data_IF_214594056231
#
_entry.id   IF_214594056231
#
_cell.length_a   1.000
_cell.length_b   1.000
_cell.length_c   1.000
_cell.angle_alpha   90.00
_cell.angle_beta   90.00
_cell.angle_gamma   90.00
#
_symmetry.space_group_name_H-M   'P 1'
#
loop_
_entity.id
_entity.type
_entity.pdbx_description
1 polymer ?
#
# COMPACT_ATOMS: atom_id res chain seq x y z
N UNK A 1 -14.43 -2.47 -53.02
CA UNK A 1 -14.53 -3.41 -52.06
C UNK A 1 -14.21 -3.27 -50.83
N UNK A 2 -15.63 -2.35 -50.37
CA UNK A 2 -15.09 -2.55 -49.46
C UNK A 2 -14.78 -3.43 -47.81
N UNK A 3 -13.92 -3.38 -47.25
CA UNK A 3 -13.48 -3.75 -46.43
C UNK A 3 -14.11 -3.28 -45.03
N UNK A 4 -14.73 -3.69 -44.36
CA UNK A 4 -15.61 -2.72 -42.94
C UNK A 4 -14.43 -2.69 -42.49
N UNK A 5 -14.52 -2.01 -41.35
CA UNK A 5 -13.29 -0.87 -40.80
C UNK A 5 -13.16 -2.07 -39.52
N UNK A 6 -14.39 -2.99 -39.54
CA UNK A 6 -14.09 -3.54 -38.50
C UNK A 6 -13.54 -4.94 -38.17
N UNK A 7 -12.86 -5.05 -40.05
CA UNK A 7 -12.12 -6.33 -40.28
C UNK A 7 -10.50 -6.02 -40.22
N UNK A 8 -10.15 -4.68 -40.22
CA UNK A 8 -9.11 -4.55 -40.19
C UNK A 8 -8.79 -4.24 -38.65
N UNK A 9 -9.96 -3.18 -38.06
CA UNK A 9 -9.56 -3.98 -36.70
C UNK A 9 -9.51 -5.13 -35.76
N UNK A 10 -10.37 -5.96 -36.45
CA UNK A 10 -10.18 -7.28 -35.37
C UNK A 10 -8.94 -8.25 -36.48
N UNK A 11 -8.45 -7.40 -37.31
CA UNK A 11 -7.08 -8.06 -38.00
C UNK A 11 -6.29 -7.40 -37.52
N UNK A 12 -6.06 -6.50 -36.36
CA UNK A 12 -4.97 -4.96 -35.47
C UNK A 12 -5.13 -5.56 -34.56
N UNK A 13 -6.42 -6.23 -33.77
CA UNK A 13 -6.55 -6.86 -32.28
C UNK A 13 -5.76 -8.62 -32.23
N UNK A 14 -6.17 -9.04 -33.27
CA UNK A 14 -5.42 -10.28 -33.26
C UNK A 14 -3.96 -10.06 -33.68
N UNK A 15 -3.60 -8.78 -33.92
CA UNK A 15 -2.01 -8.70 -33.90
C UNK A 15 -1.62 -8.10 -32.69
N UNK A 16 -2.29 -7.80 -31.81
CA UNK A 16 -1.86 -6.64 -30.36
C UNK A 16 -1.48 -7.94 -29.41
N UNK A 17 -2.18 -8.99 -29.51
CA UNK A 17 -1.91 -10.42 -28.81
C UNK A 17 -0.92 -11.15 -29.63
N UNK A 18 0.00 -10.62 -30.02
CA UNK A 18 1.15 -11.23 -30.43
C UNK A 18 2.39 -10.55 -30.49
N UNK A 19 2.22 -9.04 -28.93
CA UNK A 19 3.33 -8.90 -28.71
C UNK A 19 4.64 -9.09 -27.66
N UNK A 20 5.56 -8.93 -27.54
CA UNK A 20 6.33 -9.66 -26.65
C UNK A 20 6.86 -8.79 -25.82
N UNK A 21 7.62 -8.95 -24.47
CA UNK A 21 8.10 -8.24 -23.72
C UNK A 21 10.04 -8.05 -24.01
N UNK A 22 10.85 -7.51 -23.18
CA UNK A 22 12.20 -7.62 -23.37
C UNK A 22 13.09 -9.02 -23.11
N UNK A 23 12.18 -9.69 -23.16
CA UNK A 23 13.04 -11.39 -22.85
C UNK A 23 12.56 -12.16 -24.29
N UNK A 24 11.30 -11.41 -25.07
CA UNK A 24 10.53 -12.39 -26.11
C UNK A 24 9.73 -13.21 -25.46
N UNK A 25 9.47 -12.83 -23.84
CA UNK A 25 8.13 -13.75 -23.46
C UNK A 25 6.67 -13.06 -24.67
N UNK A 26 5.71 -13.32 -24.92
CA UNK A 26 4.63 -13.49 -25.63
C UNK A 26 4.24 -12.28 -24.24
N UNK A 27 3.44 -11.34 -24.77
CA UNK A 27 2.18 -10.61 -24.17
C UNK A 27 0.74 -10.71 -24.58
N UNK A 28 -0.03 -11.28 -23.55
CA UNK A 28 -1.49 -10.95 -23.88
C UNK A 28 -2.49 -10.06 -23.28
N UNK A 29 -3.33 -9.62 -23.88
CA UNK A 29 -4.18 -8.34 -23.05
C UNK A 29 -3.62 -7.75 -22.88
N UNK A 30 -2.90 -6.87 -23.87
CA UNK A 30 -2.38 -5.58 -24.85
C UNK A 30 -3.47 -5.23 -25.56
N UNK A 31 -4.75 -4.78 -24.86
CA UNK A 31 -5.61 -4.76 -25.90
C UNK A 31 -5.90 -2.87 -25.93
N UNK A 32 -5.01 -1.93 -25.44
CA UNK A 32 -5.48 -0.61 -25.40
C UNK A 32 -4.14 0.01 -26.32
N UNK A 33 -3.88 1.40 -26.12
CA UNK A 33 -2.92 1.61 -26.83
C UNK A 33 -1.43 2.32 -26.60
N UNK A 34 -1.20 1.71 -25.34
CA UNK A 34 -0.16 2.31 -24.17
C UNK A 34 0.69 1.08 -25.11
N UNK A 35 1.87 0.84 -24.06
CA UNK A 35 2.93 -0.34 -24.41
C UNK A 35 2.48 -0.95 -23.10
N UNK A 36 2.05 -1.09 -22.11
CA UNK A 36 1.85 -1.85 -20.86
C UNK A 36 0.29 -2.32 -20.69
N UNK A 37 0.30 -3.97 -20.78
CA UNK A 37 -0.87 -4.12 -19.86
C UNK A 37 -1.15 -3.55 -18.51
N UNK A 38 -1.96 -2.85 -18.85
CA UNK A 38 -2.78 -2.42 -17.44
C UNK A 38 -3.90 -2.07 -17.16
N UNK A 39 -4.63 -1.13 -16.69
CA UNK A 39 -5.89 -1.13 -16.59
C UNK A 39 -6.88 -0.62 -17.41
N UNK A 40 -6.09 0.07 -18.65
CA UNK A 40 -7.00 0.45 -19.54
C UNK A 40 -7.52 -0.64 -20.41
N UNK A 41 -6.49 -2.13 -20.43
CA UNK A 41 -6.67 -3.26 -21.32
C UNK A 41 -7.68 -4.30 -19.98
N UNK A 42 -7.79 -3.92 -18.89
CA UNK A 42 -8.54 -4.37 -18.11
C UNK A 42 -10.45 -3.62 -18.27
N UNK A 43 -10.09 -2.62 -18.19
CA UNK A 43 -11.32 -2.40 -18.72
C UNK A 43 -11.96 -2.20 -19.82
N UNK A 44 -11.10 -2.06 -21.71
CA UNK A 44 -11.85 -2.75 -22.49
C UNK A 44 -12.12 -4.40 -22.15
N UNK A 45 -10.94 -5.38 -21.45
CA UNK A 45 -11.50 -6.62 -21.81
C UNK A 45 -12.67 -6.90 -20.83
N UNK A 46 -12.60 -6.30 -19.42
CA UNK A 46 -14.02 -6.15 -19.12
C UNK A 46 -15.92 -6.06 -19.91
N UNK A 47 -15.34 -5.33 -21.07
CA UNK A 47 -16.44 -4.70 -21.87
C UNK A 47 -16.92 -5.74 -22.65
N UNK A 48 -15.85 -7.13 -22.83
CA UNK A 48 -16.37 -8.24 -23.53
C UNK A 48 -16.55 -9.72 -22.44
N UNK A 49 -16.77 -9.04 -21.18
CA UNK A 49 -16.64 -10.73 -20.60
C UNK A 49 -17.65 -10.89 -20.45
N UNK A 50 -18.11 -12.13 -20.63
CA UNK A 50 -19.23 -13.39 -20.58
C UNK A 50 -19.83 -13.27 -22.18
N UNK A 51 -19.14 -12.42 -23.22
CA UNK A 51 -19.35 -12.33 -24.65
C UNK A 51 -19.19 -13.85 -25.03
N UNK A 52 -19.99 -14.75 -26.12
CA UNK A 52 -19.41 -16.12 -26.79
C UNK A 52 -19.73 -15.85 -27.71
N UNK A 53 -19.26 -16.87 -28.68
CA UNK A 53 -19.13 -16.55 -30.57
C UNK A 53 -20.34 -16.68 -31.26
N UNK A 54 -21.39 -16.42 -30.19
CA UNK A 54 -22.99 -16.32 -31.02
C UNK A 54 -23.25 -15.06 -30.79
N UNK A 55 -22.68 -14.43 -29.84
CA UNK A 55 -23.14 -12.88 -29.67
C UNK A 55 -22.29 -11.85 -30.80
N UNK A 56 -23.07 -11.05 -31.04
CA UNK A 56 -22.65 -10.24 -32.51
C UNK A 56 -21.49 -9.50 -32.54
N UNK A 57 -21.22 -9.06 -30.55
CA UNK A 57 -20.11 -8.51 -30.28
C UNK A 57 -18.67 -8.62 -30.22
N UNK A 58 -18.93 -10.25 -30.20
CA UNK A 58 -17.93 -11.20 -29.77
C UNK A 58 -16.81 -11.07 -30.66
N UNK A 59 -15.39 -10.97 -29.81
CA UNK A 59 -14.14 -10.31 -30.70
C UNK A 59 -13.31 -11.55 -29.88
N UNK A 60 -12.86 -12.61 -31.03
CA UNK A 60 -11.88 -13.63 -30.10
C UNK A 60 -10.38 -12.56 -29.82
N UNK A 61 -10.68 -11.75 -30.07
CA UNK A 61 -9.53 -10.93 -29.69
C UNK A 61 -9.54 -10.75 -28.18
N UNK A 62 -10.27 -11.16 -27.31
CA UNK A 62 -10.58 -10.98 -25.64
C UNK A 62 -10.59 -12.23 -25.39
N UNK A 63 -11.02 -13.49 -26.08
CA UNK A 63 -10.79 -14.91 -25.69
C UNK A 63 -9.24 -15.29 -25.73
N UNK A 64 -8.62 -15.64 -24.68
CA UNK A 64 -7.17 -15.52 -24.60
C UNK A 64 -6.91 -16.85 -24.61
N UNK A 65 -8.18 -17.72 -24.27
CA UNK A 65 -8.01 -19.08 -23.72
C UNK A 65 -8.73 -19.89 -24.87
N UNK A 66 -8.23 -19.78 -26.01
CA UNK A 66 -9.44 -20.40 -27.30
C UNK A 66 -10.56 -21.24 -27.23
N UNK A 67 -11.19 -20.93 -26.04
CA UNK A 67 -12.68 -21.76 -25.81
C UNK A 67 -13.85 -21.31 -26.86
N UNK A 68 -13.97 -19.97 -27.22
CA UNK A 68 -15.18 -19.47 -27.32
C UNK A 68 -16.31 -18.71 -26.74
N UNK A 69 -15.58 -18.37 -26.02
CA UNK A 69 -16.30 -17.27 -24.27
C UNK A 69 -14.90 -16.87 -24.11
N UNK A 70 -15.44 -15.63 -23.60
CA UNK A 70 -14.54 -14.32 -22.92
C UNK A 70 -14.97 -14.97 -21.29
N UNK A 71 -14.21 -15.77 -20.34
CA UNK A 71 -14.48 -15.83 -19.13
C UNK A 71 -13.06 -15.84 -18.11
N UNK A 72 -13.20 -16.24 -17.18
CA UNK A 72 -12.40 -16.36 -16.11
C UNK A 72 -10.97 -16.96 -16.36
N UNK A 73 -11.18 -17.99 -17.57
CA UNK A 73 -9.85 -18.73 -18.25
C UNK A 73 -9.25 -17.65 -18.79
N UNK A 74 -9.39 -16.82 -19.39
CA UNK A 74 -9.08 -15.65 -20.32
C UNK A 74 -8.91 -14.71 -19.39
N UNK A 75 -9.65 -14.24 -18.07
CA UNK A 75 -9.29 -13.55 -17.30
C UNK A 75 -7.90 -13.64 -16.67
N UNK A 76 -7.44 -14.80 -16.10
CA UNK A 76 -6.62 -15.24 -15.70
C UNK A 76 -5.36 -15.13 -16.39
N UNK A 77 -5.34 -15.36 -18.03
CA UNK A 77 -4.37 -15.27 -18.73
C UNK A 77 -4.06 -13.78 -18.97
N UNK A 78 -4.68 -12.60 -18.69
CA UNK A 78 -4.72 -11.17 -18.75
C UNK A 78 -4.32 -10.96 -17.76
N UNK A 79 -4.37 -11.51 -16.50
CA UNK A 79 -4.05 -10.90 -15.34
C UNK A 79 -2.52 -11.83 -15.12
N UNK A 80 -1.92 -12.79 -15.64
CA UNK A 80 -0.47 -12.95 -15.81
C UNK A 80 0.24 -12.27 -16.32
N UNK A 81 -0.55 -11.40 -17.44
CA UNK A 81 0.32 -10.42 -18.25
C UNK A 81 0.45 -9.11 -17.92
N UNK A 82 -0.54 -8.37 -16.77
CA UNK A 82 -0.53 -7.22 -16.00
C UNK A 82 0.87 -6.90 -15.57
N UNK A 83 0.68 -5.34 -16.17
CA UNK A 83 2.14 -4.93 -15.76
C UNK A 83 3.35 -5.20 -16.85
N UNK A 84 3.15 -5.99 -17.49
CA UNK A 84 4.29 -6.30 -18.39
C UNK A 84 4.35 -5.27 -19.63
N UNK A 85 5.34 -5.05 -20.10
CA UNK A 85 5.55 -3.95 -21.26
C UNK A 85 6.01 -4.20 -22.01
N UNK A 86 5.57 -4.08 -23.26
CA UNK A 86 5.82 -4.45 -24.85
C UNK A 86 7.20 -3.66 -25.66
N UNK A 87 8.22 -4.51 -25.84
CA UNK A 87 8.93 -3.39 -26.85
C UNK A 87 8.63 -3.29 -28.56
N UNK A 88 8.01 -2.27 -28.50
CA UNK A 88 7.34 -1.93 -29.80
C UNK A 88 6.58 -1.02 -30.04
N UNK A 89 6.26 -0.34 -30.53
CA UNK A 89 5.39 0.95 -31.25
C UNK A 89 4.40 0.13 -31.41
N UNK A 90 3.16 0.10 -30.57
CA UNK A 90 1.23 -0.56 -30.34
C UNK A 90 0.83 1.00 -31.31
N UNK A 91 -0.10 0.45 -31.90
CA UNK A 91 -1.65 1.60 -32.54
C UNK A 91 -2.01 2.10 -31.75
N UNK A 92 -2.01 3.32 -31.26
CA UNK A 92 -3.20 3.97 -30.14
C UNK A 92 -4.41 3.61 -30.46
N UNK A 93 -5.36 3.15 -29.43
CA UNK A 93 -6.42 3.42 -29.58
C UNK A 93 -7.04 4.39 -29.04
N UNK A 94 -7.54 5.21 -29.05
CA UNK A 94 -8.24 6.80 -28.09
C UNK A 94 -8.91 6.39 -27.37
N UNK A 95 -8.43 6.09 -26.14
CA UNK A 95 -9.65 6.06 -24.38
C UNK A 95 -10.24 7.58 -24.99
N UNK A 96 -11.05 7.86 -24.02
CA UNK A 96 -12.10 8.59 -23.71
C UNK A 96 -11.22 8.81 -22.77
N UNK A 97 -11.03 10.79 -22.21
CA UNK A 97 -11.07 11.00 -20.97
C UNK A 97 -11.83 11.05 -20.17
N UNK A 98 -11.79 10.23 -18.90
CA UNK A 98 -12.65 10.46 -18.49
C UNK A 98 -12.79 11.47 -17.11
N UNK A 99 -14.18 11.80 -16.31
CA UNK A 99 -14.78 12.46 -15.80
C UNK A 99 -13.45 13.29 -14.48
N UNK A 100 -13.39 12.19 -14.10
CA UNK A 100 -12.50 12.14 -12.65
C UNK A 100 -11.17 12.77 -12.73
N UNK A 101 -10.77 13.62 -13.69
CA UNK A 101 -9.75 14.89 -13.41
C UNK A 101 -8.40 15.05 -12.04
N UNK A 102 -9.40 15.33 -10.93
CA UNK A 102 -9.08 16.00 -9.91
C UNK A 102 -9.44 14.39 -9.03
N UNK A 103 -10.06 13.54 -8.41
CA UNK A 103 -9.96 12.06 -8.30
C UNK A 103 -8.71 11.58 -8.10
N UNK A 104 -8.80 11.47 -6.32
CA UNK A 104 -7.24 10.65 -5.50
C UNK A 104 -7.09 9.76 -4.59
N UNK A 105 -6.75 8.53 -4.78
CA UNK A 105 -6.51 7.58 -3.57
C UNK A 105 -5.73 7.90 -2.71
N UNK A 106 -6.24 7.49 -1.42
CA UNK A 106 -5.25 7.68 -0.22
C UNK A 106 -5.05 6.39 0.90
N UNK A 107 -3.78 6.24 1.56
CA UNK A 107 -3.94 4.85 1.84
C UNK A 107 -3.78 5.66 3.32
N UNK A 108 -4.53 4.80 4.62
CA UNK A 108 -4.49 5.15 5.79
C UNK A 108 -4.22 3.23 6.75
N UNK A 109 -3.26 3.14 7.40
CA UNK A 109 -2.61 2.56 8.11
C UNK A 109 -2.85 1.87 9.55
N UNK A 110 -4.27 2.98 9.82
CA UNK A 110 -4.51 3.46 11.22
C UNK A 110 -3.24 3.77 12.23
N UNK A 111 -3.99 3.79 13.70
CA UNK A 111 -3.28 3.98 14.82
C UNK A 111 -2.79 2.29 15.35
N UNK A 112 -3.20 1.72 15.29
CA UNK A 112 -3.16 0.15 16.17
C UNK A 112 -2.04 -0.23 15.36
N UNK A 113 -1.10 -1.08 15.64
CA UNK A 113 0.16 -1.11 15.67
C UNK A 113 -0.40 -2.89 15.40
N UNK A 114 0.01 -3.89 14.52
CA UNK A 114 -0.20 -5.38 14.86
C UNK A 114 1.01 -5.61 15.49
N UNK A 115 0.68 -6.71 16.01
CA UNK A 115 2.04 -8.05 16.46
C UNK A 115 2.15 -8.38 15.16
N UNK A 116 3.44 -9.38 15.21
CA UNK A 116 3.96 -10.07 14.33
C UNK A 116 2.88 -11.02 13.89
N UNK A 117 2.81 -11.71 13.03
CA UNK A 117 1.83 -12.64 12.56
C UNK A 117 0.46 -12.68 12.63
N UNK A 118 -0.27 -11.04 12.96
CA UNK A 118 -1.33 -10.53 13.04
C UNK A 118 -1.79 -9.69 11.75
N UNK A 119 -3.33 -9.37 11.38
CA UNK A 119 -3.51 -8.80 10.22
C UNK A 119 -3.10 -7.30 10.31
N UNK A 120 -1.99 -6.67 9.55
CA UNK A 120 -2.17 -5.25 9.30
C UNK A 120 -3.25 -5.01 8.07
N UNK A 121 -3.95 -4.09 8.75
CA UNK A 121 -5.58 -3.16 7.60
C UNK A 121 -4.72 -2.09 7.13
N UNK A 122 -4.64 -2.12 5.54
CA UNK A 122 -4.39 -0.40 5.09
C UNK A 122 -6.02 -0.60 4.39
N UNK A 123 -6.31 0.68 4.55
CA UNK A 123 -7.64 1.53 4.08
C UNK A 123 -7.38 2.20 2.89
N UNK A 124 -7.91 2.34 1.57
CA UNK A 124 -7.99 2.71 0.57
C UNK A 124 -9.42 3.64 0.55
N UNK A 125 -9.21 4.68 0.76
CA UNK A 125 -9.80 5.86 0.35
C UNK A 125 -9.91 6.37 -1.40
N UNK A 126 -10.95 6.71 -1.41
CA UNK A 126 -10.68 7.68 -3.27
C UNK A 126 -12.10 8.78 -2.77
N UNK A 127 -11.08 10.23 -3.16
CA UNK A 127 -11.76 11.00 -2.96
C UNK A 127 -11.86 12.26 -4.21
N UNK A 128 -12.57 13.08 -3.77
CA UNK A 128 -12.99 14.43 -5.62
C UNK A 128 -12.84 13.71 -6.95
N UNK A 129 -13.84 12.69 -7.01
CA UNK A 129 -14.88 11.67 -8.28
C UNK A 129 -15.63 12.75 -8.24
N UNK A 130 -16.02 12.13 -9.79
CA UNK A 130 -17.28 13.06 -10.15
C UNK A 130 -18.32 11.38 -10.31
N UNK A 131 -17.82 10.51 -10.81
CA UNK A 131 -18.74 9.00 -11.31
C UNK A 131 -17.83 8.07 -11.65
N UNK A 132 -17.53 6.79 -10.85
CA UNK A 132 -17.04 5.69 -11.06
C UNK A 132 -18.14 4.70 -11.36
N UNK A 133 -17.31 3.51 -11.88
CA UNK A 133 -17.86 2.54 -12.69
C UNK A 133 -16.89 1.60 -12.77
N UNK A 134 -15.72 2.07 -12.38
CA UNK A 134 -14.62 1.13 -11.88
C UNK A 134 -13.71 1.63 -11.35
N UNK A 135 -12.58 0.96 -10.65
CA UNK A 135 -11.04 1.10 -10.25
C UNK A 135 -10.34 0.39 -10.27
N UNK A 136 -8.91 0.57 -10.65
CA UNK A 136 -7.88 -0.55 -10.54
C UNK A 136 -6.52 -0.08 -9.57
N UNK A 137 -5.90 -0.16 -8.98
CA UNK A 137 -4.99 -0.29 -7.84
C UNK A 137 -3.56 -1.33 -7.91
N UNK A 138 -2.49 -0.77 -8.78
CA UNK A 138 -1.70 -1.48 -8.38
C UNK A 138 -0.40 -1.40 -6.60
N UNK A 139 -0.50 -2.17 -5.99
CA UNK A 139 0.53 -1.64 -4.78
C UNK A 139 1.88 -2.56 -4.87
N UNK A 140 2.31 -1.75 -4.21
CA UNK A 140 4.11 -2.73 -3.89
C UNK A 140 4.46 -2.19 -2.60
N UNK A 141 5.15 -4.01 -2.20
CA UNK A 141 5.30 -3.86 -0.51
C UNK A 141 6.59 -4.33 -0.47
N UNK A 142 6.91 -4.33 0.38
CA UNK A 142 8.46 -5.46 1.31
C UNK A 142 7.72 -7.05 1.20
N UNK A 143 8.28 -8.04 0.52
CA UNK A 143 7.76 -8.74 0.34
C UNK A 143 8.44 -10.07 1.73
N UNK A 144 9.60 -9.10 1.98
CA UNK A 144 10.16 -9.97 3.04
C UNK A 144 9.58 -9.90 4.36
N UNK A 145 8.69 -8.25 4.29
CA UNK A 145 8.32 -8.57 5.59
C UNK A 145 7.04 -8.30 5.58
N UNK A 146 6.31 -8.54 4.20
CA UNK A 146 4.90 -8.97 4.49
C UNK A 146 4.18 -9.55 3.66
N UNK A 147 3.22 -10.25 4.03
CA UNK A 147 2.66 -11.22 2.95
C UNK A 147 1.09 -10.34 2.59
N UNK A 148 0.86 -10.51 1.29
CA UNK A 148 -0.62 -10.05 0.98
C UNK A 148 -1.76 -11.15 1.34
N UNK A 149 -2.68 -10.93 2.01
CA UNK A 149 -4.02 -11.88 2.27
C UNK A 149 -5.30 -11.85 1.45
N UNK A 150 -5.66 -10.86 1.50
CA UNK A 150 -6.88 -10.52 0.56
C UNK A 150 -7.19 -8.84 0.10
N UNK A 151 -7.79 -8.71 -0.31
CA UNK A 151 -8.56 -7.28 -0.37
C UNK A 151 -10.06 -7.77 0.59
N UNK A 152 -10.67 -6.89 1.50
CA UNK A 152 -11.75 -6.70 2.11
C UNK A 152 -12.53 -5.68 1.92
N UNK A 153 -13.48 -5.75 2.10
CA UNK A 153 -14.90 -4.56 1.87
C UNK A 153 -15.35 -4.31 3.35
N UNK A 154 -15.04 -3.33 3.53
CA UNK A 154 -15.98 -2.69 4.55
C UNK A 154 -17.26 -1.99 3.84
N UNK A 155 -17.99 -1.79 4.74
CA UNK A 155 -19.44 -1.10 3.84
C UNK A 155 -19.16 -0.02 3.49
N UNK A 156 -20.59 -0.08 2.58
CA UNK A 156 -21.10 1.12 1.34
C UNK A 156 -19.85 1.47 0.30
N UNK A 157 -19.16 0.33 0.02
CA UNK A 157 -18.72 0.50 -1.80
C UNK A 157 -19.39 1.24 -2.72
N UNK A 158 -18.91 2.86 -2.49
CA UNK A 158 -19.55 4.06 -3.17
C UNK A 158 -21.38 4.09 -3.18
N UNK A 159 -22.35 3.47 -2.01
CA UNK A 159 -23.41 3.09 -1.75
C UNK A 159 -23.67 1.84 -1.28
N UNK A 160 -24.43 0.93 -1.51
CA UNK A 160 -24.99 -0.27 -0.93
C UNK A 160 -24.78 -1.19 -1.47
N UNK A 161 -24.22 -1.33 -2.86
CA UNK A 161 -24.32 -2.43 -3.97
C UNK A 161 -23.51 -2.23 -5.54
N UNK A 162 -23.13 -1.21 -5.86
CA UNK A 162 -22.57 -0.72 -7.26
C UNK A 162 -21.34 -0.88 -7.50
N UNK A 163 -20.44 -1.02 -6.73
CA UNK A 163 -19.43 -1.77 -7.00
C UNK A 163 -19.24 -3.21 -7.10
N UNK A 164 -18.47 -4.29 -7.81
CA UNK A 164 -18.28 -5.75 -7.16
C UNK A 164 -17.41 -5.98 -6.52
N UNK A 165 -17.17 -7.12 -6.01
CA UNK A 165 -15.85 -7.23 -5.09
C UNK A 165 -15.11 -7.22 -5.78
N UNK A 166 -14.07 -6.69 -5.05
CA UNK A 166 -12.67 -5.87 -5.69
C UNK A 166 -11.38 -7.69 -6.08
N UNK A 167 -10.93 -8.13 -7.13
CA UNK A 167 -10.45 -8.94 -7.82
C UNK A 167 -9.31 -8.92 -7.81
N UNK A 168 -8.38 -9.66 -7.08
CA UNK A 168 -6.83 -9.89 -7.15
C UNK A 168 -6.29 -10.37 -8.44
N UNK A 169 -6.05 -9.86 -9.27
CA UNK A 169 -6.00 -10.53 -10.70
C UNK A 169 -4.28 -11.06 -10.57
N UNK A 170 -3.62 -9.95 -10.31
CA UNK A 170 -2.11 -9.97 -10.56
C UNK A 170 -1.29 -9.86 -9.14
N UNK A 171 -0.48 -11.34 -8.73
CA UNK A 171 -0.07 -11.13 -7.37
C UNK A 171 1.42 -11.67 -7.62
N UNK A 172 2.68 -10.64 -7.44
CA UNK A 172 4.01 -11.24 -7.41
C UNK A 172 4.20 -11.08 -6.11
N UNK A 173 5.66 -11.47 -5.65
CA UNK A 173 6.18 -11.28 -4.52
C UNK A 173 6.12 -9.46 -4.15
N UNK A 174 5.78 -9.01 -3.55
CA UNK A 174 5.97 -7.66 -3.01
C UNK A 174 5.18 -6.76 -4.30
N UNK A 175 4.11 -7.23 -5.01
CA UNK A 175 3.65 -6.63 -5.88
C UNK A 175 2.18 -7.43 -6.07
N UNK A 176 0.85 -6.17 -6.48
CA UNK A 176 -0.16 -6.85 -6.25
C UNK A 176 -1.49 -5.71 -7.16
N UNK A 177 -2.27 -6.58 -8.00
CA UNK A 177 -3.11 -5.29 -8.83
C UNK A 177 -4.27 -5.98 -9.00
N UNK A 178 -5.25 -5.12 -8.26
CA UNK A 178 -6.50 -5.36 -8.10
C UNK A 178 -7.37 -4.30 -8.93
N UNK A 179 -8.75 -5.06 -9.26
CA UNK A 179 -9.52 -3.89 -9.60
C UNK A 179 -11.35 -4.74 -9.47
N UNK A 180 -11.76 -3.47 -9.58
CA UNK A 180 -13.46 -3.25 -9.37
C UNK A 180 -14.19 -2.91 -10.43
N UNK A 181 -15.35 -3.57 -11.04
CA UNK A 181 -16.26 -2.99 -12.32
C UNK A 181 -17.63 -3.23 -11.53
N UNK A 182 -18.04 -2.61 -11.65
CA UNK A 182 -19.60 -2.42 -11.74
C UNK A 182 -20.91 -1.65 -12.30
N UNK A 183 -21.99 -1.04 -11.82
CA UNK A 183 -22.62 0.05 -11.68
C UNK A 183 -21.82 1.10 -11.75
N UNK A 184 -22.31 2.50 -12.27
CA UNK A 184 -21.89 3.80 -11.93
C UNK A 184 -22.28 4.20 -10.29
N UNK A 185 -21.08 4.78 -9.41
CA UNK A 185 -21.27 5.47 -8.39
C UNK A 185 -21.02 7.29 -8.88
N UNK A 186 -21.80 7.83 -8.04
CA UNK A 186 -21.32 9.49 -7.84
C UNK A 186 -21.05 10.31 -6.29
N UNK A 187 -21.15 9.32 -5.82
CA UNK A 187 -20.98 9.62 -4.18
C UNK A 187 -20.61 8.01 -3.41
N UNK A 188 -20.00 8.46 -1.91
CA UNK A 188 -19.91 7.45 -0.97
C UNK A 188 -18.53 7.35 -0.68
N UNK A 189 -18.28 5.94 0.12
CA UNK A 189 -16.70 5.60 0.36
C UNK A 189 -16.59 4.53 -0.39
N UNK A 190 -15.01 4.31 -0.63
CA UNK A 190 -14.16 3.23 -1.28
C UNK A 190 -14.72 1.88 -0.83
N UNK A 191 -14.56 2.19 0.71
CA UNK A 191 -14.70 0.75 1.38
C UNK A 191 -14.13 -0.49 1.47
N UNK A 192 -12.87 -0.08 0.51
CA UNK A 192 -11.34 -1.13 1.02
C UNK A 192 -10.80 -1.00 1.52
N UNK A 193 -10.12 -2.94 2.39
CA UNK A 193 -9.04 -2.42 2.82
C UNK A 193 -8.03 -3.70 2.19
N UNK A 194 -6.82 -3.11 2.42
CA UNK A 194 -5.92 -4.06 1.77
C UNK A 194 -5.36 -5.34 3.08
N UNK A 195 -5.63 -5.94 3.05
CA UNK A 195 -5.35 -7.20 4.04
C UNK A 195 -4.09 -8.08 4.02
N UNK A 196 -2.81 -7.09 5.03
CA UNK A 196 -1.55 -8.27 4.44
C UNK A 196 -1.49 -8.55 6.48
N UNK A 197 -0.75 -9.21 6.63
CA UNK A 197 0.06 -10.15 7.41
C UNK A 197 1.80 -9.10 7.35
N UNK A 198 1.76 -9.69 8.46
CA UNK A 198 3.30 -8.97 9.32
C UNK A 198 4.07 -10.36 9.57
N UNK A 199 5.26 -10.88 8.56
CA UNK A 199 5.97 -12.28 9.14
C UNK A 199 7.05 -11.57 10.09
N UNK A 200 7.61 -10.54 9.84
CA UNK A 200 8.96 -10.16 11.31
C UNK A 200 8.38 -8.77 11.86
N UNK A 201 9.29 -8.76 13.10
CA UNK A 201 9.06 -7.02 13.16
C UNK A 201 9.23 -5.67 12.33
N UNK A 202 8.56 -4.63 12.05
CA UNK A 202 8.58 -3.55 11.44
C UNK A 202 8.94 -2.70 11.91
N UNK A 203 9.86 -2.13 11.59
CA UNK A 203 10.27 -0.86 12.83
C UNK A 203 9.60 0.46 11.68
N UNK A 204 10.10 0.52 10.41
CA UNK A 204 10.04 1.53 9.42
C UNK A 204 9.94 0.61 7.68
N UNK A 205 8.81 0.75 7.03
CA UNK A 205 8.58 0.13 6.21
C UNK A 205 7.35 1.26 5.30
N UNK A 206 7.48 0.95 3.96
CA UNK A 206 6.21 1.26 3.40
C UNK A 206 5.24 0.27 2.37
N UNK A 207 3.93 0.96 2.34
CA UNK A 207 2.80 -0.06 0.84
C UNK A 207 2.83 1.03 0.18
N UNK A 208 2.86 1.64 -1.12
CA UNK A 208 2.69 2.26 -1.77
C UNK A 208 1.46 1.95 -3.28
N UNK A 209 0.74 2.54 -3.42
CA UNK A 209 0.34 2.70 -4.39
C UNK A 209 0.89 3.27 -5.45
N UNK A 210 1.36 2.47 -6.24
CA UNK A 210 2.16 3.16 -7.54
C UNK A 210 1.93 3.62 -8.53
N UNK A 211 0.09 2.72 -9.28
CA UNK A 211 -0.74 2.95 -9.99
C UNK A 211 -1.88 3.05 -9.78
N UNK A 212 -2.93 3.64 -10.46
CA UNK A 212 -4.15 4.09 -10.03
C UNK A 212 -4.69 4.62 -11.29
N UNK A 213 -6.30 3.43 -11.53
CA UNK A 213 -7.37 4.22 -12.38
C UNK A 213 -8.48 4.47 -12.13
N UNK A 214 -9.32 5.07 -12.68
CA UNK A 214 -10.96 4.95 -13.07
C UNK A 214 -11.61 5.00 -14.14
N UNK A 215 -12.56 4.65 -14.15
CA UNK A 215 -13.29 4.28 -15.52
C UNK A 215 -14.92 4.74 -14.87
N UNK A 216 -15.28 5.75 -15.55
CA UNK A 216 -16.80 6.66 -15.27
C UNK A 216 -17.87 5.65 -16.23
N UNK A 217 -18.71 5.69 -15.90
CA UNK A 217 -19.80 5.26 -16.74
C UNK A 217 -20.42 5.38 -18.08
N UNK A 218 -20.09 6.92 -18.38
CA UNK A 218 -19.59 6.70 -19.95
C UNK A 218 -18.12 6.27 -20.77
N UNK A 219 -17.34 5.14 -19.94
CA UNK A 219 -16.36 4.29 -20.20
C UNK A 219 -14.92 5.45 -20.17
N UNK A 220 -14.89 6.33 -20.33
CA UNK A 220 -14.22 7.38 -19.53
C UNK A 220 -12.88 7.20 -18.83
N UNK A 221 -11.74 7.33 -19.09
CA UNK A 221 -10.95 6.74 -17.94
C UNK A 221 -9.69 8.16 -17.73
N UNK A 222 -9.38 7.56 -16.57
CA UNK A 222 -8.59 8.94 -15.77
C UNK A 222 -7.39 7.78 -15.17
N UNK A 223 -6.41 8.06 -15.54
CA UNK A 223 -5.21 7.32 -14.97
C UNK A 223 -4.45 8.39 -13.59
N UNK A 224 -4.45 7.56 -12.35
CA UNK A 224 -4.14 8.50 -11.70
C UNK A 224 -2.57 7.73 -11.29
N UNK A 225 -1.38 8.69 -11.27
CA UNK A 225 0.03 8.09 -11.66
C UNK A 225 1.12 8.41 -10.65
N UNK A 226 -0.02 9.54 -9.94
CA UNK A 226 1.07 10.05 -8.34
C UNK A 226 0.61 8.98 -7.86
N UNK A 227 1.73 8.37 -7.45
CA UNK A 227 2.17 7.48 -6.12
C UNK A 227 1.77 8.00 -4.50
N UNK A 228 1.36 7.19 -4.00
CA UNK A 228 0.82 7.83 -2.26
C UNK A 228 1.14 6.41 -1.57
N UNK A 229 2.24 6.38 -0.50
CA UNK A 229 2.91 5.40 0.00
C UNK A 229 1.93 5.95 1.18
N UNK A 230 2.05 4.55 2.48
CA UNK A 230 1.87 4.94 3.99
C UNK A 230 2.71 3.90 4.46
N UNK A 231 3.36 4.79 5.98
CA UNK A 231 4.35 4.21 6.70
C UNK A 231 3.74 3.45 7.70
N UNK A 232 4.43 2.06 7.84
CA UNK A 232 4.19 1.29 8.89
C UNK A 232 4.72 1.08 9.40
N UNK A 233 4.59 0.31 10.41
CA UNK A 233 5.46 -0.17 11.63
C UNK A 233 4.54 -1.65 12.36
N UNK A 234 5.14 -2.19 12.94
CA UNK A 234 4.71 -3.59 13.88
C UNK A 234 4.78 -2.99 15.58
N UNK A 235 4.10 -3.75 16.22
CA UNK A 235 4.23 -3.61 17.41
C UNK A 235 5.78 -4.43 17.74
N UNK A 236 6.55 -3.53 18.77
CA UNK A 236 7.62 -4.14 19.41
C UNK A 236 7.51 -5.81 20.10
N UNK A 237 8.41 -6.74 19.57
CA UNK A 237 8.00 -8.09 20.36
C UNK A 237 8.46 -8.23 21.83
N UNK A 238 9.62 -7.21 22.47
CA UNK A 238 9.70 -7.03 23.12
C UNK A 238 10.17 -5.57 23.82
N UNK A 239 10.18 -5.18 25.72
CA UNK A 239 10.46 -3.85 26.24
C UNK A 239 12.29 -3.86 26.05
N UNK A 240 12.58 -3.03 25.50
CA UNK A 240 13.91 -2.70 25.16
C UNK A 240 13.90 -0.88 25.43
N UNK A 241 15.75 -0.93 26.39
CA UNK A 241 16.16 0.69 26.45
C UNK A 241 16.96 0.42 25.19
N UNK A 242 17.55 1.64 24.61
CA UNK A 242 18.23 1.19 23.65
C UNK A 242 19.55 2.56 24.24
N UNK A 243 20.50 2.32 23.94
CA UNK A 243 21.74 3.28 23.91
C UNK A 243 21.33 4.81 23.51
N UNK A 244 22.41 5.97 24.08
CA UNK A 244 21.19 7.15 23.90
C UNK A 244 22.60 7.39 22.81
N UNK A 245 21.89 8.31 21.73
CA UNK A 245 22.81 8.80 20.82
C UNK A 245 22.64 10.30 21.11
N UNK A 246 24.25 10.97 20.56
CA UNK A 246 24.99 10.76 20.82
C UNK A 246 25.36 10.07 22.05
N UNK A 247 26.33 9.14 22.09
CA UNK A 247 27.02 8.99 23.53
C UNK A 247 28.65 9.11 23.36
N UNK A 248 29.55 10.37 23.65
CA UNK A 248 29.62 10.80 24.30
C UNK A 248 28.43 11.90 23.97
N UNK A 249 28.20 13.05 24.84
CA UNK A 249 26.84 13.90 24.36
C UNK A 249 27.40 15.59 24.78
N UNK A 250 27.19 16.12 24.53
CA UNK A 250 27.42 17.78 24.67
C UNK A 250 25.63 19.07 24.32
N UNK A 251 24.78 19.36 24.87
CA UNK A 251 24.61 19.06 26.32
C UNK A 251 23.19 17.96 25.70
N UNK A 252 22.88 18.14 23.91
CA UNK A 252 21.84 16.92 23.75
C UNK A 252 22.16 15.61 23.67
N UNK A 253 21.19 15.00 23.75
CA UNK A 253 20.98 13.53 23.62
C UNK A 253 19.83 12.66 23.42
N UNK A 254 19.51 11.69 22.18
CA UNK A 254 18.25 11.51 22.51
C UNK A 254 18.26 9.68 22.60
N UNK A 255 17.27 9.65 23.17
CA UNK A 255 16.79 8.19 24.33
C UNK A 255 16.03 7.54 23.96
N UNK A 256 15.34 5.95 23.55
CA UNK A 256 14.77 5.65 23.03
C UNK A 256 14.52 3.88 23.77
N UNK A 257 13.39 4.57 23.87
CA UNK A 257 13.03 2.93 24.69
C UNK A 257 11.73 2.24 23.88
N UNK A 258 10.93 1.21 23.84
CA UNK A 258 10.05 0.21 23.35
C UNK A 258 9.15 -0.56 24.17
N UNK A 259 8.05 -0.40 24.10
CA UNK A 259 6.78 -1.17 24.69
C UNK A 259 5.88 -2.10 24.13
N UNK A 260 5.86 -3.58 24.12
CA UNK A 260 5.44 -4.44 23.36
C UNK A 260 4.25 -4.49 23.72
N UNK A 261 3.77 -4.30 24.91
CA UNK A 261 2.38 -4.23 25.53
C UNK A 261 2.06 -2.39 26.33
N UNK A 262 0.80 -2.18 26.31
CA UNK A 262 0.58 -0.85 27.21
C UNK A 262 0.80 -0.85 28.25
N UNK A 263 1.13 0.27 29.26
CA UNK A 263 1.57 -0.30 30.47
C UNK A 263 1.89 1.43 31.39
N UNK A 264 2.00 1.78 32.20
CA UNK A 264 2.84 2.99 33.31
C UNK A 264 4.18 2.65 32.73
N UNK A 265 4.91 3.85 32.57
CA UNK A 265 6.14 3.92 32.20
C UNK A 265 6.81 5.36 33.31
N UNK A 266 8.19 4.62 33.60
CA UNK A 266 9.08 5.97 34.27
C UNK A 266 10.39 5.62 33.92
N UNK A 267 10.83 7.03 33.13
CA UNK A 267 11.87 7.06 32.77
C UNK A 267 12.78 8.45 33.52
N UNK A 268 14.09 7.97 34.17
CA UNK A 268 14.85 8.69 35.38
C UNK A 268 16.14 8.70 34.75
N UNK A 269 16.89 9.92 34.85
CA UNK A 269 18.17 9.89 34.81
C UNK A 269 19.14 10.02 36.79
N UNK A 270 20.29 9.86 36.90
CA UNK A 270 20.99 9.30 38.09
C UNK A 270 22.31 9.91 37.72
N UNK A 271 22.19 10.32 38.87
CA UNK A 271 24.08 10.57 38.82
C UNK A 271 24.97 9.78 39.32
N UNK A 272 26.30 9.27 39.65
CA UNK A 272 26.80 8.61 40.04
C UNK A 272 26.41 7.96 41.43
N UNK A 273 25.82 9.13 42.61
CA UNK A 273 25.79 8.51 43.69
C UNK A 273 23.96 7.69 43.97
N UNK A 274 23.47 7.61 42.48
CA UNK A 274 22.12 7.20 43.09
C UNK A 274 21.37 8.18 42.59
N UNK A 275 21.19 9.56 43.17
CA UNK A 275 20.08 10.47 42.92
C UNK A 275 19.45 10.94 41.98
N UNK A 276 18.34 11.04 41.64
CA UNK A 276 17.67 11.48 40.64
C UNK A 276 18.04 12.25 40.62
N UNK A 277 18.55 12.50 38.97
CA UNK A 277 18.67 14.47 38.43
C UNK A 277 17.68 15.04 37.84
N UNK A 278 16.85 13.98 36.83
CA UNK A 278 16.03 14.52 35.69
C UNK A 278 15.12 13.45 35.94
N UNK A 279 13.40 13.43 36.27
CA UNK A 279 12.51 12.91 35.56
C UNK A 279 12.00 13.10 34.45
N UNK A 280 12.34 12.19 33.14
CA UNK A 280 12.18 12.34 31.81
C UNK A 280 10.99 12.03 31.53
N UNK A 281 10.17 10.62 32.59
CA UNK A 281 8.52 10.56 31.80
C UNK A 281 8.19 10.24 33.59
N UNK A 282 6.97 10.48 34.08
CA UNK A 282 6.85 10.52 35.17
C UNK A 282 5.54 9.89 35.54
N UNK A 283 5.63 8.34 35.40
CA UNK A 283 4.46 7.34 35.32
C UNK A 283 3.15 7.61 34.78
N UNK A 284 3.42 7.85 33.27
CA UNK A 284 1.96 8.34 32.02
C UNK A 284 2.32 6.74 32.23
N UNK A 285 0.74 6.45 31.47
CA UNK A 285 0.08 5.69 30.69
C UNK A 285 0.58 5.63 29.15
N UNK A 286 1.30 4.44 28.45
CA UNK A 286 1.43 4.52 27.38
C UNK A 286 1.13 3.29 26.73
N UNK A 287 0.37 3.22 25.32
CA UNK A 287 0.15 2.71 24.19
C UNK A 287 1.47 1.52 23.73
N UNK A 288 1.37 0.38 23.21
CA UNK A 288 2.46 -0.56 22.66
C UNK A 288 3.05 0.61 22.00
N UNK A 289 4.56 0.56 21.75
CA UNK A 289 4.85 1.30 20.68
C UNK A 289 6.37 1.86 21.17
N UNK A 290 6.98 2.35 20.09
CA UNK A 290 8.79 2.63 19.78
C UNK A 290 8.12 4.12 20.55
N UNK A 291 9.65 4.50 21.52
CA UNK A 291 9.30 6.20 21.79
C UNK A 291 10.74 6.70 22.01
N UNK A 292 10.76 7.77 21.44
CA UNK A 292 11.95 8.82 21.07
C UNK A 292 11.63 10.21 22.46
N UNK A 293 12.62 10.31 22.97
CA UNK A 293 12.68 11.89 23.70
C UNK A 293 14.34 12.37 23.83
N UNK A 294 14.19 13.58 23.70
CA UNK A 294 15.53 14.60 23.56
C UNK A 294 15.95 14.70 24.96
N UNK A 295 17.11 14.45 25.29
CA UNK A 295 17.33 15.07 26.54
C UNK A 295 18.74 16.18 26.71
N UNK A 296 18.71 18.07 26.99
CA UNK A 296 19.54 18.39 27.06
C UNK A 296 20.65 18.87 28.38
N UNK A 297 20.89 17.83 28.70
CA UNK A 297 21.27 17.68 30.33
C UNK A 297 20.93 18.94 31.27
N UNK A 298 20.11 18.70 30.91
CA UNK A 298 19.19 19.51 32.75
C UNK A 298 18.40 18.90 34.01
N UNK A 299 18.22 19.56 34.76
CA UNK A 299 18.28 18.69 36.12
C UNK A 299 16.69 19.03 36.00
N UNK A 300 15.57 18.56 36.78
CA UNK A 300 14.53 18.77 37.85
C UNK A 300 13.89 20.06 37.50
N UNK A 301 14.85 21.07 37.76
CA UNK A 301 14.72 22.61 37.93
C UNK A 301 15.12 23.41 36.85
N UNK A 302 15.33 23.07 36.07
CA UNK A 302 16.11 23.25 34.51
C UNK A 302 17.16 24.22 34.26
N UNK A 303 18.58 23.45 35.99
CA UNK A 303 19.46 23.73 35.91
C UNK A 303 20.24 22.95 34.74
N UNK A 304 21.71 23.63 34.01
CA UNK A 304 22.63 22.30 33.40
C UNK A 304 23.50 21.53 34.63
N UNK A 305 23.63 20.27 33.93
CA UNK A 305 24.36 19.50 34.39
C UNK A 305 25.75 19.35 34.31
N UNK A 306 26.91 19.03 35.30
CA UNK A 306 28.59 18.99 34.68
C UNK A 306 28.59 17.93 33.97
N UNK A 307 30.05 18.16 33.66
CA UNK A 307 30.49 17.01 32.61
C UNK A 307 30.46 15.48 33.93
N UNK A 308 30.27 14.70 32.95
CA UNK A 308 30.14 13.62 34.14
C UNK A 308 29.83 12.03 33.70
N UNK A 309 29.68 10.87 34.04
CA UNK A 309 29.12 9.77 34.00
C UNK A 309 27.82 10.28 34.66
N UNK A 310 26.29 9.51 33.73
CA UNK A 310 24.73 9.62 34.14
C UNK A 310 24.75 8.49 34.10
N UNK A 311 23.48 7.94 34.48
CA UNK A 311 22.86 6.94 34.34
C UNK A 311 21.12 7.30 34.08
N UNK A 312 20.69 6.19 33.08
CA UNK A 312 19.22 6.33 32.87
C UNK A 312 18.77 5.13 32.86
N UNK A 313 17.29 5.08 33.57
CA UNK A 313 16.98 3.89 34.11
C UNK A 313 15.09 3.79 33.17
N UNK A 314 14.76 3.04 32.78
CA UNK A 314 13.58 2.87 32.48
C UNK A 314 12.42 2.00 33.12
N UNK A 315 11.29 2.01 34.07
CA UNK A 315 10.52 1.04 34.12
C UNK A 315 9.02 0.89 33.37
N UNK A 316 9.00 -0.06 32.95
CA UNK A 316 7.61 -0.24 32.44
C UNK A 316 7.04 -1.49 32.32
N UNK A 317 5.31 -1.33 32.83
CA UNK A 317 4.59 -3.29 32.86
C UNK A 317 4.78 -3.51 33.66
N UNK A 318 4.78 -3.09 34.52
CA UNK A 318 5.39 -3.40 36.11
C UNK A 318 6.59 -4.16 36.67
N UNK A 319 6.90 -4.84 35.41
CA UNK A 319 8.18 -5.66 36.13
C UNK A 319 9.65 -5.42 35.42
N UNK A 320 9.45 -4.57 34.11
CA UNK A 320 10.49 -4.59 33.12
C UNK A 320 11.46 -3.23 33.78
N UNK A 321 12.59 -3.68 34.18
CA UNK A 321 13.99 -2.52 34.44
C UNK A 321 14.83 -2.63 33.49
N UNK A 322 14.97 -1.91 33.39
CA UNK A 322 16.74 -1.70 32.58
C UNK A 322 17.83 -0.21 32.78
N UNK A 323 18.40 -0.18 32.94
CA UNK A 323 19.51 0.79 33.12
C UNK A 323 20.89 1.11 32.26
N UNK A 324 20.93 2.31 31.57
CA UNK A 324 22.30 2.19 30.64
C UNK A 324 23.06 3.62 31.05
N UNK A 325 24.29 3.70 30.56
CA UNK A 325 25.42 4.92 30.80
C UNK A 325 24.97 5.56 29.88
N UNK A 326 25.49 6.73 30.11
CA UNK A 326 25.70 7.94 29.37
C UNK A 326 26.71 8.96 29.75
N UNK A 327 27.83 9.23 28.90
CA UNK A 327 28.81 10.51 29.51
C UNK A 327 28.68 11.51 28.66
N UNK A 328 28.58 12.78 29.38
CA UNK A 328 28.07 14.45 29.26
C UNK A 328 29.69 15.07 29.19
N UNK A 329 29.98 15.44 28.35
CA UNK A 329 30.67 16.67 27.44
C UNK A 329 30.84 17.70 27.62
N UNK A 330 31.31 18.33 28.05
CA UNK A 330 30.99 19.72 27.65
C UNK A 330 31.92 20.35 27.04
#
# INVERSE_FOLDING_TARGET
DNITISELERSAMAIRNNVVDADGQRILGLFGADTRVDYDDFFIFGDHFGLTADSETFDSAFDLSPNNVVDFDDFFIFADNFGREMVGVGKVVPTMAGLNSDARFYLDAGTELPAVGAELIIAVSLEDFVEVRGYGLTVEFDAELLEFVEPRVVDNILGETDLAAPQVFSQTDGRIAIAALGNTASDGDLGLNLVFRAKQEIEDSYIELTNGALQDGTYGLNQITSPVSVRIETRPEAYALRENYPNPFNPETTIKYQLPEAGQVRLEVYNMLGQVVKTLVDNQFQNAGRYTLQWDATNNSGQPLSSGVYFYRVVAGGEFQSHKKMLLLK
#
